data_IF_398315600718
#
_entry.id   IF_398315600718
#
_cell.length_a   1.000
_cell.length_b   1.000
_cell.length_c   1.000
_cell.angle_alpha   90.00
_cell.angle_beta   90.00
_cell.angle_gamma   90.00
#
_symmetry.space_group_name_H-M   'P 1'
#
loop_
_entity.id
_entity.type
_entity.pdbx_description
1 polymer ?
#
# COMPACT_ATOMS: atom_id res chain seq x y z
N UNK A 1 75.22 -28.89 32.61
CA UNK A 1 75.62 -29.73 30.84
C UNK A 1 74.29 -29.98 30.95
N UNK A 2 73.36 -28.95 30.16
CA UNK A 2 72.49 -29.42 29.34
C UNK A 2 72.15 -28.93 28.20
N UNK A 3 72.24 -28.91 27.42
CA UNK A 3 71.70 -28.79 25.73
C UNK A 3 70.79 -28.00 25.41
N UNK A 4 70.57 -26.49 25.20
CA UNK A 4 69.49 -26.43 24.58
C UNK A 4 69.38 -27.20 23.10
N UNK A 5 68.13 -27.32 22.71
CA UNK A 5 67.85 -27.72 21.31
C UNK A 5 67.07 -26.08 20.62
N UNK A 6 66.94 -25.89 19.95
CA UNK A 6 66.58 -24.55 19.10
C UNK A 6 65.42 -25.70 17.93
N UNK A 7 64.06 -25.51 18.05
CA UNK A 7 63.25 -26.08 17.00
C UNK A 7 62.94 -24.63 16.54
N UNK A 8 63.62 -24.75 15.14
CA UNK A 8 63.06 -24.00 14.22
C UNK A 8 61.69 -24.20 13.37
N UNK A 9 60.38 -23.30 13.23
CA UNK A 9 59.01 -23.69 12.97
C UNK A 9 58.83 -22.14 12.05
N UNK A 10 59.45 -22.26 11.22
CA UNK A 10 58.99 -21.81 9.60
C UNK A 10 58.06 -22.26 9.35
N UNK A 11 56.60 -21.73 9.48
CA UNK A 11 55.68 -21.92 8.65
C UNK A 11 54.45 -20.97 8.55
N UNK A 12 54.61 -19.94 7.73
CA UNK A 12 54.61 -19.05 6.96
C UNK A 12 53.07 -19.37 6.48
N UNK A 13 51.75 -19.17 7.20
CA UNK A 13 50.64 -19.09 6.40
C UNK A 13 49.98 -17.45 6.19
N UNK A 14 50.64 -17.04 4.88
CA UNK A 14 50.18 -15.94 4.63
C UNK A 14 48.59 -15.79 4.66
N UNK A 15 47.95 -15.28 5.18
CA UNK A 15 46.53 -15.10 5.57
C UNK A 15 46.23 -13.50 4.48
N UNK A 16 46.27 -14.01 3.14
CA UNK A 16 45.82 -12.37 2.98
C UNK A 16 44.40 -11.81 3.29
N UNK A 17 44.51 -10.97 4.26
CA UNK A 17 43.67 -10.26 4.85
C UNK A 17 42.72 -9.81 2.87
N UNK A 18 41.59 -9.46 2.78
CA UNK A 18 41.12 -9.00 2.26
C UNK A 18 40.89 -7.26 2.66
N UNK A 19 41.20 -6.31 1.76
CA UNK A 19 41.22 -4.97 1.80
C UNK A 19 39.66 -5.14 1.59
N UNK A 20 39.79 -3.69 2.56
CA UNK A 20 38.28 -3.35 2.59
C UNK A 20 37.78 -2.80 1.63
N UNK A 21 36.79 -2.79 0.50
CA UNK A 21 36.53 -2.00 -0.73
C UNK A 21 36.04 -1.07 -0.27
N UNK A 22 36.30 -0.03 -0.93
CA UNK A 22 35.33 1.32 -0.82
C UNK A 22 33.96 1.57 -1.40
N UNK A 23 33.29 1.93 -0.58
CA UNK A 23 31.66 2.48 -0.29
C UNK A 23 30.92 2.04 -1.75
N UNK A 24 31.56 2.76 -2.27
CA UNK A 24 30.99 2.72 -3.61
C UNK A 24 31.26 2.01 -4.72
N UNK A 25 32.21 1.10 -4.66
CA UNK A 25 32.18 -0.09 -5.69
C UNK A 25 31.45 -1.49 -4.60
N UNK A 26 31.53 -1.36 -3.42
CA UNK A 26 30.22 -1.95 -2.76
C UNK A 26 28.66 -1.90 -3.54
N UNK A 27 28.52 -0.67 -3.53
CA UNK A 27 27.09 0.02 -3.66
C UNK A 27 26.83 -0.20 -4.96
N UNK A 28 27.43 -0.36 -6.28
CA UNK A 28 27.74 -0.87 -7.51
C UNK A 28 27.25 -2.05 -8.23
N UNK A 29 28.67 -2.83 -7.31
CA UNK A 29 28.16 -4.76 -7.18
C UNK A 29 26.79 -5.06 -6.30
N UNK A 30 26.23 -4.52 -5.75
CA UNK A 30 24.89 -4.65 -5.20
C UNK A 30 23.85 -4.40 -6.42
N UNK A 31 23.84 -3.48 -7.03
CA UNK A 31 23.08 -3.07 -7.72
C UNK A 31 22.75 -3.85 -8.93
N UNK A 32 24.30 -4.01 -9.78
CA UNK A 32 24.51 -5.18 -10.80
C UNK A 32 24.16 -6.42 -10.41
N UNK A 33 24.08 -6.96 -9.02
CA UNK A 33 23.35 -8.04 -8.88
C UNK A 33 22.27 -8.15 -8.22
N UNK A 34 21.10 -7.09 -8.24
CA UNK A 34 19.80 -6.90 -8.37
C UNK A 34 19.31 -6.78 -9.59
N UNK A 35 19.99 -6.35 -10.58
CA UNK A 35 19.66 -6.40 -12.17
C UNK A 35 19.52 -7.28 -12.51
N UNK A 36 20.87 -8.61 -11.86
CA UNK A 36 20.67 -9.98 -12.54
C UNK A 36 20.15 -10.40 -12.33
N UNK A 37 19.21 -10.50 -10.97
CA UNK A 37 18.24 -11.17 -10.40
C UNK A 37 16.65 -10.69 -10.53
N UNK A 38 16.62 -9.49 -11.42
CA UNK A 38 15.49 -9.01 -11.90
C UNK A 38 15.53 -9.70 -13.15
N UNK A 39 16.53 -9.68 -14.32
CA UNK A 39 16.30 -10.59 -15.19
C UNK A 39 16.58 -12.03 -15.64
N UNK A 40 16.91 -12.38 -14.53
CA UNK A 40 16.95 -14.01 -14.57
C UNK A 40 15.72 -14.63 -13.80
N UNK A 41 14.57 -13.94 -12.77
CA UNK A 41 13.80 -13.93 -12.61
C UNK A 41 12.90 -13.61 -13.04
N UNK A 42 12.44 -12.82 -14.54
CA UNK A 42 11.72 -12.78 -15.20
C UNK A 42 11.35 -13.29 -16.34
N UNK A 43 9.67 -13.55 -16.50
CA UNK A 43 9.01 -14.58 -17.04
C UNK A 43 8.82 -14.16 -18.46
N UNK A 44 8.92 -15.27 -19.76
CA UNK A 44 9.39 -14.68 -21.00
C UNK A 44 8.04 -13.55 -21.27
N UNK A 45 6.98 -13.81 -20.55
CA UNK A 45 6.03 -13.02 -21.46
C UNK A 45 6.39 -11.36 -21.20
N UNK A 46 6.76 -10.93 -19.87
CA UNK A 46 6.84 -9.47 -19.34
C UNK A 46 8.98 -9.43 -19.79
N UNK A 47 9.63 -10.15 -20.56
CA UNK A 47 10.71 -9.81 -21.08
C UNK A 47 10.92 -8.39 -21.98
N UNK A 48 9.78 -8.21 -22.37
CA UNK A 48 9.98 -6.64 -23.49
C UNK A 48 9.63 -5.33 -22.32
N UNK A 49 8.95 -5.82 -21.37
CA UNK A 49 8.82 -4.40 -19.93
C UNK A 49 10.70 -4.70 -19.25
N UNK A 50 11.29 -6.08 -19.30
CA UNK A 50 12.57 -5.68 -18.55
C UNK A 50 13.18 -4.23 -17.94
N UNK A 51 13.59 -3.45 -18.62
CA UNK A 51 13.78 -2.06 -18.43
C UNK A 51 12.74 -1.34 -17.34
N UNK A 52 11.35 -1.56 -17.67
CA UNK A 52 10.52 -1.01 -16.97
C UNK A 52 10.84 -1.43 -15.20
N UNK A 53 11.19 -2.29 -15.01
CA UNK A 53 11.55 -3.08 -14.18
C UNK A 53 13.53 -2.71 -13.41
N UNK A 54 14.17 -2.39 -14.11
CA UNK A 54 15.37 -1.77 -13.95
C UNK A 54 15.18 -0.44 -13.62
N UNK A 55 14.76 0.40 -14.43
CA UNK A 55 14.52 1.96 -14.16
C UNK A 55 14.70 2.36 -13.13
N UNK A 56 13.61 1.77 -11.55
CA UNK A 56 13.24 2.44 -10.71
C UNK A 56 14.48 1.97 -9.26
N UNK A 57 15.38 1.38 -10.02
CA UNK A 57 16.45 0.82 -8.74
C UNK A 57 17.08 2.19 -9.05
N UNK A 58 17.09 3.13 -9.72
CA UNK A 58 18.14 4.08 -9.39
C UNK A 58 17.26 5.58 -8.00
N UNK A 59 16.03 5.03 -8.39
CA UNK A 59 14.84 5.69 -7.36
C UNK A 59 15.23 4.71 -6.20
N UNK A 60 15.61 3.44 -5.76
CA UNK A 60 15.39 3.07 -4.63
C UNK A 60 16.79 3.25 -4.07
N UNK A 61 18.22 3.24 -4.87
CA UNK A 61 19.00 4.15 -4.37
C UNK A 61 19.16 5.19 -3.75
N UNK A 62 18.49 6.25 -4.37
CA UNK A 62 18.22 7.70 -4.08
C UNK A 62 17.78 7.52 -2.77
N UNK A 63 16.67 6.58 -2.24
CA UNK A 63 15.82 6.96 -1.41
C UNK A 63 16.63 5.77 -0.08
N UNK A 64 17.73 5.19 -0.30
CA UNK A 64 18.41 4.11 0.23
C UNK A 64 17.50 2.59 0.59
N UNK A 65 16.60 2.66 0.19
CA UNK A 65 16.15 1.44 0.11
C UNK A 65 16.90 0.20 -0.60
N UNK A 66 17.22 -0.83 0.26
CA UNK A 66 18.08 -2.10 0.09
C UNK A 66 17.24 -2.69 -1.68
N UNK A 67 18.67 -2.84 -2.24
CA UNK A 67 18.41 -3.26 -3.58
C UNK A 67 17.16 -4.68 -3.12
N UNK A 68 17.50 -5.59 -2.15
CA UNK A 68 16.74 -6.81 -2.01
C UNK A 68 15.24 -6.83 -1.80
N UNK A 69 14.86 -5.84 -1.32
CA UNK A 69 13.47 -5.28 -0.92
C UNK A 69 12.96 -4.92 -2.30
N UNK A 70 13.22 -3.47 -3.15
CA UNK A 70 13.19 -3.91 -4.51
C UNK A 70 12.93 -4.99 -5.25
N UNK A 71 13.94 -5.73 -5.06
CA UNK A 71 13.74 -7.39 -6.56
C UNK A 71 12.71 -7.68 -5.80
N UNK A 72 12.02 -7.78 -4.80
CA UNK A 72 10.97 -8.34 -3.48
C UNK A 72 9.71 -7.95 -4.69
N UNK A 73 9.62 -6.45 -4.35
CA UNK A 73 8.57 -5.37 -5.22
C UNK A 73 8.31 -6.10 -6.61
N UNK A 74 9.51 -6.35 -7.50
CA UNK A 74 9.54 -6.68 -8.86
C UNK A 74 8.93 -7.98 -8.77
N UNK A 75 8.95 -9.09 -8.18
CA UNK A 75 8.40 -10.38 -7.66
C UNK A 75 6.89 -9.95 -7.80
N UNK A 76 6.46 -9.64 -6.54
CA UNK A 76 5.05 -9.32 -6.45
C UNK A 76 4.27 -8.48 -7.89
N UNK A 77 4.96 -7.17 -8.83
CA UNK A 77 4.57 -7.03 -9.20
C UNK A 77 4.21 -8.26 -10.82
N UNK A 78 5.40 -9.17 -11.15
CA UNK A 78 5.51 -9.96 -11.72
C UNK A 78 4.43 -10.58 -11.55
N UNK A 79 3.89 -11.17 -10.22
CA UNK A 79 2.69 -11.94 -9.78
C UNK A 79 1.44 -11.52 -10.68
N UNK A 80 1.12 -10.49 -10.10
CA UNK A 80 0.22 -9.66 -10.38
C UNK A 80 -0.22 -9.38 -11.76
N UNK A 81 0.85 -8.95 -12.81
CA UNK A 81 0.73 -8.79 -14.05
C UNK A 81 0.36 -10.41 -14.44
N UNK A 82 1.25 -11.50 -14.33
CA UNK A 82 0.59 -12.76 -14.65
C UNK A 82 -0.39 -13.06 -14.00
N UNK A 83 -1.12 -12.91 -13.05
CA UNK A 83 -2.47 -13.36 -12.67
C UNK A 83 -3.19 -12.19 -14.00
N UNK A 84 -3.12 -10.95 -13.81
CA UNK A 84 -4.10 -10.20 -14.82
C UNK A 84 -3.06 -9.81 -16.17
N UNK A 85 -3.44 -10.08 -16.95
CA UNK A 85 -2.74 -10.38 -18.29
C UNK A 85 -3.28 -9.08 -19.06
N UNK A 86 -4.13 -8.63 -18.75
CA UNK A 86 -4.61 -7.10 -19.32
C UNK A 86 -3.45 -5.94 -18.93
N UNK A 87 -3.23 -6.16 -17.61
CA UNK A 87 -2.06 -5.35 -17.43
C UNK A 87 -0.37 -5.14 -18.22
N UNK A 88 -0.15 -6.44 -18.68
CA UNK A 88 1.01 -6.57 -19.24
C UNK A 88 0.66 -6.12 -20.99
N UNK A 89 -0.71 -6.04 -21.39
CA UNK A 89 -1.03 -4.98 -22.41
C UNK A 89 -0.55 -3.93 -22.11
N UNK A 90 -1.60 -2.76 -20.72
CA UNK A 90 -1.73 -1.94 -20.46
C UNK A 90 -0.11 -0.97 -20.50
N UNK A 91 0.90 -2.22 -19.52
CA UNK A 91 2.30 -1.81 -19.40
C UNK A 91 2.91 -1.60 -20.74
N UNK A 92 2.97 -2.91 -21.39
CA UNK A 92 3.47 -2.70 -22.67
C UNK A 92 3.56 -1.25 -24.20
N UNK A 93 2.19 -1.01 -23.39
CA UNK A 93 1.27 0.41 -24.17
C UNK A 93 2.06 1.48 -23.98
N UNK A 94 2.11 1.62 -22.54
CA UNK A 94 2.59 2.78 -21.58
C UNK A 94 3.64 2.67 -20.41
N UNK A 95 4.51 2.30 -21.41
CA UNK A 95 6.10 1.75 -20.29
C UNK A 95 6.10 2.76 -19.58
N UNK A 96 6.27 3.75 -19.55
CA UNK A 96 6.72 5.29 -18.59
C UNK A 96 5.70 5.51 -17.65
N UNK A 97 4.69 5.06 -17.90
CA UNK A 97 3.61 4.86 -16.42
C UNK A 97 3.30 3.40 -15.98
N UNK A 98 4.02 2.81 -16.21
CA UNK A 98 4.29 1.47 -15.70
C UNK A 98 5.78 1.85 -14.79
N UNK A 99 6.96 2.19 -15.02
CA UNK A 99 7.66 2.92 -14.11
C UNK A 99 7.35 3.89 -13.28
N UNK A 100 6.72 5.00 -13.58
CA UNK A 100 6.19 5.47 -12.84
C UNK A 100 5.16 4.68 -11.44
N UNK A 101 4.17 3.91 -11.43
CA UNK A 101 3.77 2.84 -10.79
C UNK A 101 4.40 2.26 -9.57
N UNK A 102 5.89 1.65 -10.34
CA UNK A 102 6.77 0.74 -9.81
C UNK A 102 7.23 2.13 -8.89
N UNK A 103 7.72 3.22 -8.91
CA UNK A 103 8.17 4.59 -8.60
C UNK A 103 7.59 5.13 -7.38
N UNK A 104 6.11 5.49 -7.56
CA UNK A 104 5.45 5.28 -6.41
C UNK A 104 5.49 4.33 -5.42
N UNK A 105 5.25 2.53 -5.49
CA UNK A 105 5.72 2.12 -4.61
C UNK A 105 6.86 2.33 -3.87
N UNK A 106 7.72 2.40 -4.51
CA UNK A 106 9.11 2.92 -3.36
C UNK A 106 9.05 4.36 -2.75
N UNK A 107 8.38 4.87 -3.53
CA UNK A 107 8.42 6.55 -2.87
C UNK A 107 7.32 6.90 -1.31
N UNK A 108 6.20 5.86 -1.64
CA UNK A 108 4.75 5.69 -0.12
C UNK A 108 5.26 5.01 0.57
N UNK A 109 7.04 3.81 0.20
CA UNK A 109 7.20 3.38 1.51
C UNK A 109 6.17 1.88 1.19
N UNK A 110 5.51 1.63 0.82
CA UNK A 110 4.05 0.99 0.18
C UNK A 110 5.18 -0.53 0.23
N UNK A 111 4.47 -1.55 -0.45
CA UNK A 111 4.05 -3.15 -0.76
C UNK A 111 3.13 -3.37 -2.04
N UNK A 112 3.69 -4.22 -2.74
CA UNK A 112 2.42 -4.97 -3.37
C UNK A 112 2.80 -6.20 -3.25
N UNK A 113 2.56 -6.66 -1.40
CA UNK A 113 2.44 -7.84 -1.26
C UNK A 113 1.60 -8.17 -1.08
N UNK A 114 0.84 -9.57 -1.99
CA UNK A 114 -0.88 -9.66 -1.70
C UNK A 114 -1.23 -10.39 -0.50
N UNK A 115 -0.40 -10.69 0.29
CA UNK A 115 -0.52 -10.99 1.67
C UNK A 115 -1.16 -9.69 2.62
N UNK A 116 -0.12 -8.54 2.25
CA UNK A 116 -0.79 -7.04 3.25
C UNK A 116 -1.80 -6.68 2.37
N UNK A 117 -2.17 -6.61 1.21
CA UNK A 117 -2.97 -5.61 1.07
C UNK A 117 -3.11 -4.47 1.21
N UNK A 118 -1.69 -4.01 0.81
CA UNK A 118 -1.50 -2.23 1.29
C UNK A 118 -1.32 -1.52 -0.35
N UNK A 119 -1.00 -2.01 -0.94
CA UNK A 119 -0.98 -1.75 -2.50
C UNK A 119 -1.25 -2.35 -3.44
N UNK A 120 -1.89 -2.03 -4.61
CA UNK A 120 -2.01 -3.00 -5.86
C UNK A 120 -1.45 -2.41 -7.13
N UNK A 121 -1.41 -3.26 -8.44
CA UNK A 121 -1.09 -2.29 -9.45
C UNK A 121 -2.24 -2.87 -10.54
N UNK A 122 -2.98 -1.70 -10.77
CA UNK A 122 -4.27 -1.76 -11.57
C UNK A 122 -4.38 -1.39 -12.63
N UNK A 123 -5.33 -1.71 -14.08
CA UNK A 123 -5.34 -0.74 -15.06
C UNK A 123 -6.12 0.17 -15.00
N UNK A 124 -6.04 1.54 -15.04
CA UNK A 124 -6.40 2.75 -14.97
C UNK A 124 -6.73 3.35 -16.19
N UNK A 125 -7.99 3.23 -16.94
CA UNK A 125 -8.04 3.90 -18.53
C UNK A 125 -6.90 3.41 -19.85
N UNK A 126 -6.33 2.52 -19.46
CA UNK A 126 -5.74 1.72 -20.15
C UNK A 126 -3.93 2.09 -19.59
N UNK A 127 -3.76 2.39 -18.39
CA UNK A 127 -2.14 2.79 -17.67
C UNK A 127 -2.72 1.73 -16.79
N UNK A 128 -0.97 1.49 -16.44
CA UNK A 128 -0.75 0.73 -14.88
C UNK A 128 -0.79 1.58 -13.89
N UNK A 129 -1.16 1.75 -13.12
CA UNK A 129 -0.88 2.55 -11.62
C UNK A 129 -0.76 1.65 -10.35
N UNK A 130 -0.59 2.36 -9.57
CA UNK A 130 -0.40 1.93 -8.01
C UNK A 130 -1.79 2.69 -7.64
N UNK A 131 -2.43 1.76 -6.94
CA UNK A 131 -3.46 2.31 -6.23
C UNK A 131 -2.84 2.13 -4.58
N UNK A 132 -3.97 2.50 -3.48
CA UNK A 132 -3.67 2.57 -2.42
C UNK A 132 -4.58 1.57 -1.41
N UNK A 133 -4.73 0.85 -0.66
CA UNK A 133 -6.15 0.13 -0.26
C UNK A 133 -6.57 1.10 0.96
N UNK A 134 -7.41 0.80 1.51
CA UNK A 134 -7.56 1.37 2.66
C UNK A 134 -6.51 0.62 4.52
N UNK A 135 -6.25 -0.22 4.19
CA UNK A 135 -5.37 -0.87 5.13
C UNK A 135 -4.34 -0.01 4.43
N UNK A 136 -3.37 0.29 3.32
CA UNK A 136 -2.23 1.10 3.37
C UNK A 136 -2.47 2.46 3.33
N UNK A 137 -3.38 2.77 3.65
CA UNK A 137 -3.58 4.25 4.25
C UNK A 137 -3.33 4.39 5.32
N UNK A 138 -4.35 3.66 6.19
CA UNK A 138 -4.35 3.04 7.40
C UNK A 138 -2.43 2.81 8.10
N UNK A 139 -1.70 2.01 7.56
CA UNK A 139 -0.39 1.63 7.77
C UNK A 139 0.46 2.76 7.51
N UNK A 140 0.39 3.91 6.42
CA UNK A 140 1.16 4.98 5.72
C UNK A 140 1.10 5.73 7.05
N UNK A 141 0.09 6.26 8.01
CA UNK A 141 -0.86 7.23 8.30
C UNK A 141 0.31 6.49 10.36
N UNK A 142 -0.05 5.16 10.32
CA UNK A 142 0.75 4.68 11.29
C UNK A 142 2.52 5.08 11.29
N UNK A 143 2.65 4.42 10.66
CA UNK A 143 4.24 4.57 9.88
C UNK A 143 4.85 6.15 9.91
N UNK A 144 4.03 6.99 9.71
CA UNK A 144 4.55 8.19 9.56
C UNK A 144 4.47 9.05 11.02
N UNK A 145 4.01 8.71 11.85
CA UNK A 145 3.61 9.06 12.94
C UNK A 145 2.52 10.05 13.23
N UNK A 146 1.60 10.22 11.73
CA UNK A 146 0.03 10.80 12.30
C UNK A 146 -0.75 10.46 13.09
N UNK A 147 -0.72 9.39 13.72
CA UNK A 147 -1.34 8.74 14.65
C UNK A 147 -0.61 7.60 14.77
N UNK A 148 -1.12 7.07 16.17
CA UNK A 148 -0.90 5.71 16.86
C UNK A 148 -1.56 4.32 16.27
N UNK A 149 -3.18 4.91 16.04
CA UNK A 149 -4.16 3.93 15.55
C UNK A 149 -4.69 4.38 14.87
N UNK A 150 -6.00 3.53 13.81
CA UNK A 150 -7.18 4.35 13.52
C UNK A 150 -7.88 3.34 13.48
N UNK A 151 -8.89 3.10 14.29
CA UNK A 151 -9.48 1.90 14.40
C UNK A 151 -11.16 2.22 14.13
N UNK A 152 -12.16 1.37 13.43
CA UNK A 152 -13.64 1.24 13.26
C UNK A 152 -14.27 0.39 13.46
N UNK A 153 -15.71 0.75 13.92
CA UNK A 153 -16.81 -0.20 14.24
C UNK A 153 -17.87 -0.23 13.35
N UNK A 154 -18.98 -0.99 13.16
CA UNK A 154 -20.54 -0.90 12.83
C UNK A 154 -21.34 -0.71 14.07
N UNK A 155 -21.96 0.04 13.86
CA UNK A 155 -23.42 -0.15 15.00
C UNK A 155 -24.92 -0.33 14.30
N UNK A 156 -25.07 -1.54 15.13
CA UNK A 156 -26.44 -2.05 14.54
C UNK A 156 -27.84 -1.62 15.55
N UNK A 157 -28.70 -2.28 15.27
CA UNK A 157 -29.92 -2.23 15.94
C UNK A 157 -30.45 -2.80 17.10
N UNK A 158 -30.06 -2.45 17.87
CA UNK A 158 -30.33 -3.20 19.55
C UNK A 158 -29.23 -3.51 20.14
N UNK A 159 -28.04 -2.51 20.12
CA UNK A 159 -26.71 -2.58 20.38
C UNK A 159 -26.74 -1.09 21.45
N UNK A 160 -25.84 -0.86 22.22
CA UNK A 160 -25.91 0.39 23.09
C UNK A 160 -25.29 1.07 22.90
N UNK A 161 -25.31 1.83 21.96
CA UNK A 161 -24.51 3.27 21.59
C UNK A 161 -24.95 4.78 21.89
N UNK A 162 -23.84 5.17 22.39
CA UNK A 162 -23.96 6.79 23.27
C UNK A 162 -22.86 7.37 22.96
N UNK A 163 -22.49 8.69 22.36
CA UNK A 163 -21.63 9.70 21.90
C UNK A 163 -22.07 10.55 22.52
N UNK A 164 -20.65 11.16 23.02
CA UNK A 164 -20.56 12.60 23.70
C UNK A 164 -19.58 13.79 22.59
N UNK A 165 -19.82 14.77 22.30
CA UNK A 165 -19.11 15.64 21.76
C UNK A 165 -19.03 16.72 21.90
N UNK A 166 -17.82 17.47 22.69
CA UNK A 166 -17.72 18.91 23.03
C UNK A 166 -16.33 18.93 24.04
N UNK A 167 -16.13 19.66 25.04
CA UNK A 167 -14.94 20.15 25.70
C UNK A 167 -14.96 18.28 26.54
N UNK A 168 -15.52 17.50 26.78
CA UNK A 168 -15.08 16.40 27.55
C UNK A 168 -16.09 15.19 26.89
N UNK A 169 -15.39 14.77 25.32
CA UNK A 169 -16.10 14.02 24.08
C UNK A 169 -15.77 12.40 24.98
N UNK A 170 -16.59 11.71 24.54
CA UNK A 170 -16.82 10.37 24.91
C UNK A 170 -17.36 9.80 23.80
N UNK A 171 -17.10 8.02 24.13
CA UNK A 171 -17.80 7.34 22.92
C UNK A 171 -18.06 5.49 24.13
N UNK A 172 -18.97 5.46 23.78
CA UNK A 172 -19.33 3.66 24.62
C UNK A 172 -20.17 3.10 23.35
N UNK A 173 -19.48 1.93 22.78
CA UNK A 173 -20.28 0.81 22.33
C UNK A 173 -20.46 -0.46 23.15
N UNK A 174 -21.43 -1.00 23.13
CA UNK A 174 -21.74 -2.36 23.57
C UNK A 174 -22.12 -2.87 22.94
N UNK A 175 -21.55 -3.74 21.78
CA UNK A 175 -22.01 -4.53 20.60
C UNK A 175 -22.79 -5.94 21.46
N UNK A 176 -24.21 -6.02 20.76
CA UNK A 176 -24.66 -7.22 21.02
C UNK A 176 -24.47 -8.34 20.21
N UNK A 177 -23.43 -9.68 19.99
CA UNK A 177 -23.05 -10.29 19.70
C UNK A 177 -24.11 -11.41 19.00
N UNK A 178 -25.58 -11.40 19.73
CA UNK A 178 -26.72 -11.76 19.18
C UNK A 178 -27.26 -11.47 18.69
N UNK A 179 -27.06 -10.58 17.72
CA UNK A 179 -28.12 -9.71 17.33
C UNK A 179 -28.29 -9.82 15.99
N UNK A 180 -29.04 -9.40 15.46
CA UNK A 180 -28.80 -9.33 13.71
C UNK A 180 -28.62 -8.79 12.73
N UNK A 181 -27.45 -9.15 12.70
CA UNK A 181 -25.99 -7.73 11.58
C UNK A 181 -26.59 -7.85 9.88
N UNK A 182 -27.43 -7.28 9.47
CA UNK A 182 -27.78 -6.94 8.50
C UNK A 182 -27.59 -5.92 7.95
N UNK A 183 -27.75 -5.45 6.49
CA UNK A 183 -27.82 -4.29 5.99
C UNK A 183 -29.04 -3.48 6.58
N UNK A 184 -29.94 -4.11 6.44
CA UNK A 184 -31.28 -3.17 7.25
C UNK A 184 -31.36 -2.90 8.83
N UNK A 185 -30.35 -4.02 9.54
CA UNK A 185 -30.54 -3.36 10.81
C UNK A 185 -29.30 -2.78 11.30
N UNK A 186 -28.26 -2.45 9.95
CA UNK A 186 -27.13 -1.22 10.07
C UNK A 186 -27.41 0.31 10.38
N UNK A 187 -26.91 0.79 11.30
CA UNK A 187 -27.58 2.13 11.78
C UNK A 187 -26.42 2.93 11.08
N UNK A 188 -25.63 2.72 11.42
CA UNK A 188 -23.97 3.41 10.47
C UNK A 188 -22.78 3.06 11.32
N UNK A 189 -22.23 3.57 11.59
CA UNK A 189 -20.54 2.92 12.49
C UNK A 189 -19.61 4.65 12.70
N UNK A 190 -18.79 4.16 13.25
CA UNK A 190 -17.62 5.03 13.81
C UNK A 190 -16.20 4.75 13.85
N UNK A 191 -15.50 5.56 13.75
CA UNK A 191 -14.02 5.76 13.61
C UNK A 191 -13.44 6.22 14.94
N UNK A 192 -12.12 5.94 15.35
CA UNK A 192 -11.56 6.28 16.48
C UNK A 192 -10.17 6.40 15.92
N UNK A 193 -9.50 7.73 16.17
CA UNK A 193 -8.10 7.76 16.16
C UNK A 193 -7.08 7.95 17.23
N UNK A 194 -6.21 7.49 17.46
CA UNK A 194 -5.20 7.44 18.43
C UNK A 194 -4.61 7.84 18.22
N UNK A 195 -3.85 9.31 18.49
CA UNK A 195 -2.32 10.24 18.81
C UNK A 195 -1.40 9.53 19.21
N UNK A 196 -0.45 9.93 18.92
CA UNK A 196 1.04 9.48 19.37
C UNK A 196 0.73 10.04 20.64
N UNK A 197 0.42 11.54 21.00
CA UNK A 197 0.08 12.17 22.56
C UNK A 197 -0.87 11.54 23.10
N UNK A 198 -1.50 10.36 22.98
CA UNK A 198 -2.70 9.73 23.89
C UNK A 198 -3.49 10.59 23.56
N UNK A 199 -4.26 11.69 22.58
CA UNK A 199 -5.25 11.97 22.49
C UNK A 199 -6.17 10.89 21.73
N UNK A 200 -7.52 11.09 21.83
CA UNK A 200 -8.41 10.66 20.79
C UNK A 200 -9.25 11.52 20.32
N UNK A 201 -9.42 11.06 18.91
CA UNK A 201 -10.95 11.57 18.11
C UNK A 201 -11.28 10.78 17.54
N UNK A 202 -12.58 10.56 17.29
CA UNK A 202 -13.68 10.18 17.07
C UNK A 202 -15.05 10.70 15.96
N UNK A 203 -15.64 10.10 14.93
CA UNK A 203 -16.83 10.70 14.50
C UNK A 203 -17.84 9.66 13.99
N UNK A 204 -18.64 9.71 13.53
CA UNK A 204 -19.68 8.96 12.94
C UNK A 204 -20.32 9.06 11.92
N UNK A 205 -20.77 7.93 10.97
CA UNK A 205 -21.72 8.51 9.59
C UNK A 205 -22.31 7.04 9.86
N UNK A 206 -23.78 7.77 9.36
CA UNK A 206 -24.94 7.26 9.52
C UNK A 206 -25.09 6.27 7.78
N UNK A 207 -25.69 5.25 8.26
CA UNK A 207 -26.15 4.28 7.42
C UNK A 207 -26.40 5.21 5.74
N UNK A 208 -26.76 6.43 5.53
CA UNK A 208 -27.41 7.23 5.05
C UNK A 208 -26.14 8.11 4.03
N UNK A 209 -25.34 8.60 5.13
CA UNK A 209 -24.45 9.17 4.12
C UNK A 209 -23.11 7.40 4.35
N UNK A 210 -23.34 6.62 4.64
CA UNK A 210 -22.21 5.18 3.70
C UNK A 210 -22.72 5.19 2.54
N UNK A 211 -24.17 5.14 2.14
CA UNK A 211 -25.13 4.96 1.28
C UNK A 211 -25.02 5.41 0.26
N UNK A 212 -24.93 6.96 0.53
CA UNK A 212 -24.12 8.38 -0.06
C UNK A 212 -23.34 8.24 -0.82
N UNK A 213 -22.47 7.32 -0.22
CA UNK A 213 -20.77 7.23 -1.23
C UNK A 213 -20.91 6.04 -1.88
N UNK A 214 -21.46 4.92 -1.30
CA UNK A 214 -22.10 3.46 -2.18
C UNK A 214 -22.24 4.13 -3.81
N UNK A 215 -23.85 4.86 -3.69
CA UNK A 215 -24.25 5.41 -4.77
C UNK A 215 -23.20 6.59 -5.86
N UNK A 216 -22.13 6.66 -5.67
CA UNK A 216 -20.99 7.34 -6.44
C UNK A 216 -19.98 6.53 -6.45
N UNK A 217 -19.62 4.95 -5.70
CA UNK A 217 -18.88 4.43 -6.53
C UNK A 217 -19.00 4.02 -7.60
N UNK A 218 -17.72 3.93 -8.89
CA UNK A 218 -17.83 3.31 -10.06
C UNK A 218 -18.43 2.00 -10.49
N UNK A 219 -18.22 1.08 -9.45
CA UNK A 219 -18.54 -0.41 -9.04
C UNK A 219 -20.09 -0.58 -9.11
N UNK A 220 -21.12 0.45 -8.74
CA UNK A 220 -21.71 0.29 -8.51
C UNK A 220 -22.94 0.63 -9.75
N UNK A 221 -23.65 -0.23 -10.24
CA UNK A 221 -24.35 0.41 -11.73
C UNK A 221 -23.81 0.34 -13.45
N UNK A 222 -21.96 -0.51 -13.16
CA UNK A 222 -21.63 -1.58 -13.74
C UNK A 222 -22.06 -2.68 -14.43
N UNK A 223 -23.43 -2.84 -14.26
CA UNK A 223 -23.92 -4.24 -14.26
C UNK A 223 -23.05 -5.67 -14.26
N UNK A 224 -21.92 -5.30 -13.32
CA UNK A 224 -21.57 -6.35 -12.59
C UNK A 224 -21.51 -6.56 -11.27
N UNK A 225 -21.37 -7.75 -10.77
CA UNK A 225 -21.38 -7.48 -9.31
C UNK A 225 -20.29 -7.07 -8.60
N UNK A 226 -20.39 -6.11 -7.51
CA UNK A 226 -19.99 -4.68 -7.07
C UNK A 226 -19.71 -5.60 -5.56
N UNK A 227 -18.05 -5.28 -5.28
CA UNK A 227 -17.89 -5.40 -3.85
C UNK A 227 -19.13 -4.76 -3.11
N UNK A 228 -19.57 -3.72 -2.95
CA UNK A 228 -20.91 -3.57 -2.13
C UNK A 228 -21.95 -4.54 -1.90
N UNK A 229 -22.26 -5.45 -3.09
CA UNK A 229 -23.25 -6.44 -2.75
C UNK A 229 -22.66 -7.30 -2.38
N UNK A 230 -21.52 -8.07 -2.69
CA UNK A 230 -20.51 -9.24 -1.62
C UNK A 230 -20.14 -9.04 -0.51
N UNK A 231 -19.30 -7.79 -0.37
CA UNK A 231 -18.60 -7.70 1.04
C UNK A 231 -19.28 -6.17 1.95
N UNK A 232 -20.37 -6.21 1.97
CA UNK A 232 -20.94 -4.62 2.20
C UNK A 232 -20.95 -3.95 3.12
N UNK A 233 -20.30 -5.07 4.77
CA UNK A 233 -19.52 -4.48 5.72
C UNK A 233 -18.05 -4.23 5.47
N UNK A 234 -17.40 -4.77 5.59
CA UNK A 234 -15.92 -4.51 4.65
C UNK A 234 -16.06 -3.17 4.36
N UNK A 235 -16.98 -3.03 3.41
CA UNK A 235 -17.23 -1.85 2.06
C UNK A 235 -17.41 -0.50 2.92
N UNK A 236 -17.98 -0.93 4.15
CA UNK A 236 -18.52 0.44 5.31
C UNK A 236 -17.62 0.96 5.68
N UNK A 237 -16.73 -0.59 6.44
CA UNK A 237 -15.05 0.13 7.11
C UNK A 237 -14.15 0.68 6.49
N UNK A 238 -14.30 0.25 5.06
CA UNK A 238 -13.22 1.07 4.31
C UNK A 238 -13.79 2.45 4.52
N UNK A 239 -14.79 2.67 4.19
CA UNK A 239 -15.45 4.18 3.77
C UNK A 239 -15.35 5.10 5.40
N UNK A 240 -15.30 4.46 6.64
CA UNK A 240 -15.02 4.92 7.72
C UNK A 240 -13.91 5.37 7.86
N UNK A 241 -12.60 3.77 7.91
CA UNK A 241 -11.24 4.70 7.54
C UNK A 241 -10.93 5.71 6.96
N UNK A 242 -11.44 5.36 5.39
CA UNK A 242 -11.11 6.48 4.46
C UNK A 242 -11.39 7.98 4.71
N UNK A 243 -12.52 7.90 5.53
CA UNK A 243 -12.82 8.96 6.41
C UNK A 243 -11.97 9.95 7.27
N UNK A 244 -11.93 8.79 8.08
CA UNK A 244 -10.77 8.84 9.42
C UNK A 244 -9.08 9.35 8.58
N UNK A 245 -8.78 9.00 7.75
CA UNK A 245 -7.51 9.43 7.32
C UNK A 245 -7.68 10.32 6.73
N UNK A 246 -8.27 11.09 6.17
CA UNK A 246 -9.02 12.94 5.52
C UNK A 246 -8.90 13.32 6.93
N UNK A 247 -9.35 13.37 7.54
CA UNK A 247 -8.93 14.17 9.07
C UNK A 247 -8.09 14.21 10.10
N UNK A 248 -7.01 13.50 9.02
CA UNK A 248 -5.80 12.98 10.32
C UNK A 248 -5.15 14.92 9.68
N UNK A 249 -4.34 15.18 10.76
CA UNK A 249 -3.26 16.32 10.84
C UNK A 249 -2.38 16.29 10.35
N UNK A 250 -2.15 16.73 9.14
CA UNK A 250 -0.76 16.33 7.85
C UNK A 250 0.16 17.85 8.40
N UNK A 251 0.39 18.49 9.53
CA UNK A 251 1.79 19.21 9.89
C UNK A 251 2.77 18.51 10.74
N UNK A 252 3.87 18.51 10.18
CA UNK A 252 5.34 18.55 11.04
C UNK A 252 5.61 16.81 10.15
N UNK A 253 5.17 16.68 8.80
CA UNK A 253 5.81 15.71 8.02
C UNK A 253 6.86 15.53 7.85
N UNK A 254 7.48 15.12 7.70
CA UNK A 254 9.23 15.13 6.38
C UNK A 254 8.72 15.11 5.22
N UNK A 255 9.45 16.06 4.60
CA UNK A 255 9.68 16.30 2.97
C UNK A 255 9.12 14.87 2.46
N UNK A 256 10.20 13.82 2.36
CA UNK A 256 9.74 12.37 2.14
C UNK A 256 8.36 11.83 2.43
N UNK A 257 7.61 12.20 3.83
CA UNK A 257 6.10 11.97 3.95
C UNK A 257 4.98 12.58 2.90
N UNK A 258 5.25 13.95 2.85
CA UNK A 258 4.51 15.06 2.33
C UNK A 258 4.24 14.25 1.13
N UNK A 259 5.50 14.17 0.44
CA UNK A 259 6.11 13.66 -1.49
C UNK A 259 4.96 12.48 -1.34
N UNK A 260 5.04 11.57 -0.45
CA UNK A 260 3.95 9.90 -0.21
C UNK A 260 2.85 10.30 0.08
N UNK A 261 2.35 11.67 0.47
CA UNK A 261 1.11 11.59 0.74
C UNK A 261 0.03 12.01 -0.23
N UNK A 262 1.03 13.26 -0.89
CA UNK A 262 0.59 13.91 -2.02
C UNK A 262 0.49 12.74 -3.57
N UNK A 263 1.52 11.78 -3.28
CA UNK A 263 0.89 10.09 -4.57
C UNK A 263 -0.70 9.84 -3.94
N UNK A 264 -0.48 9.30 -2.79
CA UNK A 264 -1.56 8.90 -2.32
C UNK A 264 -2.62 9.44 -2.62
N UNK A 265 -2.86 10.53 -1.96
CA UNK A 265 -4.14 11.72 -2.43
C UNK A 265 -4.32 12.20 -4.36
N UNK A 266 -3.60 12.27 -4.83
CA UNK A 266 -3.24 12.22 -6.30
C UNK A 266 -4.20 11.22 -7.09
N UNK A 267 -3.94 9.90 -6.32
CA UNK A 267 -4.21 8.77 -7.15
C UNK A 267 -5.98 8.64 -6.86
N UNK A 268 -6.47 8.85 -5.38
CA UNK A 268 -7.64 8.98 -5.00
C UNK A 268 -8.61 10.46 -6.01
N UNK A 269 -7.85 11.53 -5.99
CA UNK A 269 -8.21 12.89 -6.84
C UNK A 269 -8.37 12.41 -8.60
N UNK A 270 -7.61 11.53 -8.70
CA UNK A 270 -7.77 11.32 -10.15
C UNK A 270 -9.08 10.09 -10.36
N UNK A 271 -9.11 9.08 -9.19
CA UNK A 271 -10.45 8.40 -9.17
C UNK A 271 -11.44 9.24 -9.46
N UNK A 272 -11.60 9.86 -8.13
CA UNK A 272 -12.54 10.68 -7.71
C UNK A 272 -13.25 12.45 -9.00
N UNK A 273 -12.55 12.84 -9.55
CA UNK A 273 -12.70 13.88 -10.29
C UNK A 273 -12.94 13.05 -11.93
N UNK A 274 -12.60 11.27 -12.05
CA UNK A 274 -13.05 10.61 -13.65
C UNK A 274 -14.48 10.13 -13.44
N UNK A 275 -14.99 10.07 -11.94
CA UNK A 275 -15.90 9.17 -11.57
C UNK A 275 -16.98 10.02 -11.67
N UNK A 276 -16.64 11.75 -11.44
CA UNK A 276 -17.86 12.86 -12.12
C UNK A 276 -17.63 12.58 -13.38
N UNK A 277 -17.04 12.22 -14.29
CA UNK A 277 -17.12 12.63 -15.61
C UNK A 277 -17.64 11.42 -16.52
N UNK A 278 -17.56 10.36 -15.73
CA UNK A 278 -17.63 9.04 -16.30
C UNK A 278 -19.02 9.02 -16.41
N UNK A 279 -20.36 9.44 -16.40
CA UNK A 279 -21.72 9.14 -16.76
C UNK A 279 -21.84 8.96 -18.41
N UNK A 280 -20.88 9.19 -18.97
CA UNK A 280 -21.02 8.94 -20.48
C UNK A 280 -20.10 8.23 -21.39
N UNK A 281 -19.21 7.26 -21.29
CA UNK A 281 -18.43 6.71 -21.43
C UNK A 281 -18.09 5.35 -21.29
N UNK A 282 -18.91 4.38 -21.68
CA UNK A 282 -19.06 3.09 -20.78
C UNK A 282 -17.77 2.44 -21.77
N UNK A 283 -16.80 1.88 -20.88
CA UNK A 283 -15.21 1.18 -21.33
C UNK A 283 -14.30 1.29 -20.56
N UNK A 284 -14.33 0.63 -18.92
CA UNK A 284 -13.24 0.46 -17.86
C UNK A 284 -13.68 -0.04 -16.74
N UNK A 285 -13.05 -1.84 -17.11
CA UNK A 285 -13.59 -2.57 -16.22
C UNK A 285 -12.35 -2.29 -14.86
N UNK A 286 -12.93 -1.57 -13.58
CA UNK A 286 -12.37 -1.82 -12.24
C UNK A 286 -12.92 -3.54 -11.91
N UNK A 287 -11.81 -4.30 -12.20
CA UNK A 287 -11.40 -5.41 -11.38
C UNK A 287 -10.82 -5.23 -10.07
N UNK A 288 -11.58 -5.34 -8.85
CA UNK A 288 -11.56 -5.20 -7.92
C UNK A 288 -10.66 -6.29 -7.49
N UNK A 289 -9.19 -6.10 -7.20
CA UNK A 289 -8.35 -7.09 -6.90
C UNK A 289 -8.36 -8.23 -5.63
N UNK A 290 -9.33 -8.08 -4.53
CA UNK A 290 -9.90 -8.44 -3.60
C UNK A 290 -10.47 -10.11 -3.73
N UNK A 291 -10.80 -10.44 -4.84
CA UNK A 291 -10.55 -12.06 -4.96
C UNK A 291 -9.50 -12.70 -5.40
N UNK A 292 -8.66 -13.11 -4.76
CA UNK A 292 -8.34 -15.07 -4.55
C UNK A 292 -7.93 -15.22 -3.12
#
# INVERSE_FOLDING_TARGET
MAKEQELNLQGGCQQQAAQPQAPAVVASQATEQAVIQIKNGLPEQLRPLQQCFIKPLETAKKMGIPNERYVQECNFAMQAMLKNTYLIGCAKKYPDEFVSALNNVLLTGMTLNPTLNVAYLVPYKGVVQMQTSYMGKKSYAINTGLCKDIDCSLVFKGEEFAISKGTNPSIKHIPNPWASHTADTLLGGYYVITYSSGKIAFDTMSKEEIEAIKKRSPSVGSGKQSPWDTDYFEMCKKTLINRAYKQLPKIGMSPEAQKALEIINGLDEQVAKDNNYGQNEQDDVFVDVTEV
#
